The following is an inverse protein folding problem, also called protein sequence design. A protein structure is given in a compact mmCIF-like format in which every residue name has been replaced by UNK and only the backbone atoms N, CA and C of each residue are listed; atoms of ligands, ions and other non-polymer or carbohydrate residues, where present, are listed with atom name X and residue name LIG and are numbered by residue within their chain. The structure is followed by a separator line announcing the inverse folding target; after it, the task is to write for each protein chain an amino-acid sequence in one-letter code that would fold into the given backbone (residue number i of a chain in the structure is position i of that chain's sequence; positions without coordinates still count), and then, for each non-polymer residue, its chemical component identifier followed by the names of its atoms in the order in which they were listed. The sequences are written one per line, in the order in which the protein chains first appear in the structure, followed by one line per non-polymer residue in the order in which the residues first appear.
data_IF_118649773720
#
_entry.id   IF_118649773720
#
_cell.length_a   1.000
_cell.length_b   1.000
_cell.length_c   1.000
_cell.angle_alpha   90.00
_cell.angle_beta   90.00
_cell.angle_gamma   90.00
#
_symmetry.space_group_name_H-M   'P 1'
#
loop_
_entity.id
_entity.type
_entity.pdbx_description
1 polymer ?
#
# COMPACT_ATOMS: atom_id res chain seq x y z
N UNK A 1 -22.11 -14.22 -8.94
CA UNK A 1 -21.92 -13.88 -8.66
C UNK A 1 -21.82 -13.49 -9.43
N UNK A 2 -21.88 -13.50 -9.47
CA UNK A 2 -21.79 -12.35 -9.29
C UNK A 2 -21.53 -11.82 -9.64
N UNK A 3 -21.77 -11.78 -9.59
CA UNK A 3 -21.48 -10.91 -9.80
C UNK A 3 -21.02 -10.54 -9.34
N UNK A 4 -21.18 -10.56 -8.83
CA UNK A 4 -20.59 -9.94 -8.39
C UNK A 4 -19.52 -9.92 -8.21
N UNK A 5 -19.82 -10.07 -7.45
CA UNK A 5 -18.21 -9.80 -7.30
C UNK A 5 -17.83 -9.03 -7.75
N UNK A 6 -18.48 -7.50 -8.07
CA UNK A 6 -17.58 -6.78 -8.71
C UNK A 6 -16.55 -5.64 -7.40
N UNK A 7 -15.58 -6.23 -7.47
CA UNK A 7 -14.92 -5.41 -6.78
C UNK A 7 -14.01 -4.14 -7.89
N UNK A 8 -13.58 -3.16 -6.48
CA UNK A 8 -13.39 -2.12 -7.09
C UNK A 8 -12.12 -2.08 -7.51
N UNK A 9 -11.23 -3.21 -7.42
CA UNK A 9 -9.71 -3.10 -7.77
C UNK A 9 -9.26 -4.12 -7.01
N UNK A 10 -7.84 -4.00 -7.29
CA UNK A 10 -6.99 -4.98 -6.53
C UNK A 10 -5.64 -3.88 -6.01
N UNK A 11 -5.56 -4.01 -4.32
CA UNK A 11 -4.64 -3.62 -3.67
C UNK A 11 -3.47 -4.52 -2.67
N UNK A 12 -2.27 -4.56 -3.06
CA UNK A 12 -1.31 -4.88 -1.84
C UNK A 12 -0.66 -4.00 -0.78
N UNK A 13 -1.12 -4.45 0.46
CA UNK A 13 -1.00 -3.74 1.48
C UNK A 13 0.32 -4.70 1.97
N UNK A 14 0.91 -4.13 2.86
CA UNK A 14 2.27 -5.05 3.95
C UNK A 14 2.76 -3.55 4.53
N UNK A 15 3.77 -3.77 5.88
CA UNK A 15 4.44 -3.20 6.89
C UNK A 15 5.93 -3.37 6.04
N UNK A 16 6.49 -2.40 6.02
CA UNK A 16 7.39 -2.70 5.63
C UNK A 16 8.93 -3.16 5.90
N UNK A 17 9.73 -3.64 5.74
CA UNK A 17 10.77 -4.76 5.79
C UNK A 17 11.61 -3.93 7.07
N UNK A 18 11.86 -5.22 8.26
CA UNK A 18 12.04 -4.48 9.34
C UNK A 18 11.29 -3.96 10.78
N UNK A 19 10.19 -3.96 10.31
CA UNK A 19 8.99 -3.31 11.12
C UNK A 19 8.17 -4.49 11.04
N UNK A 20 7.28 -4.53 12.37
CA UNK A 20 6.75 -5.89 13.20
C UNK A 20 5.26 -5.14 13.47
N UNK A 21 5.25 -3.93 13.04
CA UNK A 21 4.08 -3.28 13.78
C UNK A 21 3.00 -3.57 12.07
N UNK A 22 1.67 -4.07 12.59
CA UNK A 22 0.68 -4.47 11.68
C UNK A 22 -1.43 -3.58 12.12
N UNK A 23 -0.84 -3.16 13.08
CA UNK A 23 -2.29 -2.71 13.59
C UNK A 23 -2.99 -2.13 12.62
N UNK A 24 -1.76 -0.57 12.35
CA UNK A 24 -2.45 0.40 11.39
C UNK A 24 -2.60 -0.01 10.03
N UNK A 25 -1.84 -1.01 9.25
CA UNK A 25 -2.11 -2.08 7.94
C UNK A 25 -3.13 -2.58 7.86
N UNK A 26 -4.03 -3.47 9.02
CA UNK A 26 -4.80 -4.62 9.66
C UNK A 26 -5.72 -3.89 9.91
N UNK A 27 -6.31 -2.33 9.96
CA UNK A 27 -7.51 -1.44 9.75
C UNK A 27 -7.63 -1.01 8.52
N UNK A 28 -6.28 -0.73 7.50
CA UNK A 28 -6.26 0.05 6.18
C UNK A 28 -7.47 -1.27 5.71
N UNK A 29 -6.58 -2.41 5.95
CA UNK A 29 -6.92 -3.85 4.67
C UNK A 29 -8.69 -3.46 5.60
N UNK A 30 -9.06 -3.92 6.45
CA UNK A 30 -10.54 -3.85 6.84
C UNK A 30 -11.63 -2.86 6.39
N UNK A 31 -11.09 -1.61 6.44
CA UNK A 31 -11.52 -0.38 5.69
C UNK A 31 -11.64 -0.76 3.87
N UNK A 32 -10.93 -1.36 3.64
CA UNK A 32 -10.87 -1.43 1.86
C UNK A 32 -11.40 -2.63 1.67
N UNK A 33 -11.37 -3.88 2.74
CA UNK A 33 -12.57 -4.67 2.04
C UNK A 33 -13.94 -4.29 2.19
N UNK A 34 -14.20 -3.74 3.47
CA UNK A 34 -15.65 -3.38 3.69
C UNK A 34 -15.88 -2.17 2.45
N UNK A 35 -15.30 -1.46 2.01
CA UNK A 35 -15.28 -0.56 0.70
C UNK A 35 -15.50 -1.20 -0.97
N UNK A 36 -15.07 -2.93 -0.71
CA UNK A 36 -15.20 -3.34 -1.75
C UNK A 36 -14.04 -3.56 -2.53
N UNK A 37 -12.64 -3.35 -2.30
CA UNK A 37 -11.31 -3.69 -2.81
C UNK A 37 -11.13 -5.50 -2.52
N UNK A 38 -10.24 -5.77 -3.87
CA UNK A 38 -9.56 -7.19 -3.01
C UNK A 38 -8.47 -7.07 -2.47
N UNK A 39 -8.08 -6.99 -1.45
CA UNK A 39 -6.64 -6.80 -0.68
C UNK A 39 -5.98 -8.12 -0.40
N UNK A 40 -4.92 -7.94 -0.94
CA UNK A 40 -3.79 -8.69 -0.57
C UNK A 40 -2.75 -8.49 0.16
N UNK A 41 -2.91 -8.94 1.39
CA UNK A 41 -2.65 -8.22 2.77
C UNK A 41 -1.00 -9.33 3.07
N UNK A 42 0.18 -9.07 2.71
CA UNK A 42 1.28 -9.47 2.76
C UNK A 42 1.98 -9.71 4.34
N UNK A 43 1.35 -9.19 5.33
CA UNK A 43 1.55 -9.32 6.86
C UNK A 43 2.76 -8.00 6.74
N UNK A 44 3.60 -8.30 7.64
CA UNK A 44 4.32 -7.40 8.58
C UNK A 44 5.75 -7.80 8.07
N UNK A 45 6.99 -7.00 8.41
CA UNK A 45 8.24 -7.26 7.87
C UNK A 45 8.49 -7.51 6.25
N UNK A 46 7.71 -6.85 5.26
CA UNK A 46 7.46 -7.26 4.01
C UNK A 46 9.12 -6.87 3.04
N UNK A 47 9.66 -7.30 2.40
CA UNK A 47 10.45 -6.94 1.66
C UNK A 47 9.99 -6.48 -0.38
N UNK A 48 10.84 -5.83 -0.33
CA UNK A 48 10.19 -4.86 -1.69
C UNK A 48 9.81 -5.92 -2.52
N UNK A 49 10.38 -7.14 -2.93
CA UNK A 49 10.72 -8.02 -3.68
C UNK A 49 8.99 -8.52 -3.42
N UNK A 50 9.02 -9.00 -2.44
CA UNK A 50 7.88 -9.69 -2.28
C UNK A 50 6.19 -8.47 -2.40
N UNK A 51 6.63 -7.55 -2.18
CA UNK A 51 5.61 -6.59 -3.01
C UNK A 51 5.42 -6.36 -4.29
N UNK A 52 6.89 -7.06 -5.55
CA UNK A 52 6.72 -6.76 -6.63
C UNK A 52 6.46 -8.44 -6.91
N UNK A 53 6.49 -9.46 -6.20
CA UNK A 53 5.95 -10.58 -6.88
C UNK A 53 4.38 -10.60 -6.57
N UNK A 54 3.83 -9.95 -5.42
CA UNK A 54 2.77 -9.90 -5.62
C UNK A 54 1.68 -8.97 -6.65
N UNK A 55 2.24 -7.93 -6.78
CA UNK A 55 1.38 -7.23 -7.68
C UNK A 55 1.43 -7.99 -9.41
N UNK A 56 2.71 -8.58 -9.55
CA UNK A 56 2.66 -9.60 -10.70
C UNK A 56 1.48 -10.49 -10.97
N UNK A 57 1.88 -11.20 -9.61
CA UNK A 57 0.82 -12.70 -9.61
C UNK A 57 -0.73 -12.42 -9.66
N UNK A 58 -0.82 -10.94 -9.18
CA UNK A 58 -2.23 -10.73 -8.95
C UNK A 58 -2.82 -9.94 -10.06
N UNK A 59 -1.83 -9.40 -11.06
CA UNK A 59 -2.01 -8.23 -12.22
C UNK A 59 -2.52 -7.16 -11.36
N UNK A 60 -1.92 -6.80 -10.21
CA UNK A 60 -2.36 -5.36 -9.40
C UNK A 60 -0.88 -4.24 -9.75
N UNK A 61 -1.43 -3.09 -9.73
CA UNK A 61 -0.96 -1.86 -9.44
C UNK A 61 -0.69 -1.20 -8.46
N UNK A 62 -1.65 -1.29 -7.39
CA UNK A 62 -1.94 -0.83 -6.42
C UNK A 62 -1.08 -1.16 -5.40
N UNK A 63 0.22 -0.64 -4.20
CA UNK A 63 0.63 -1.06 -3.37
C UNK A 63 0.87 0.00 -2.17
N UNK A 64 0.24 -0.69 -1.04
CA UNK A 64 0.35 0.68 0.20
C UNK A 64 1.58 -0.02 1.16
N UNK A 65 2.31 0.48 1.47
CA UNK A 65 3.12 0.54 2.56
C UNK A 65 3.60 1.14 4.00
N UNK A 66 3.59 0.18 4.91
CA UNK A 66 3.41 1.11 5.96
C UNK A 66 4.73 0.96 7.23
N UNK A 67 4.57 1.89 8.11
CA UNK A 67 5.91 2.28 8.70
C UNK A 67 5.83 2.92 10.03
N UNK A 68 6.08 2.26 11.21
CA UNK A 68 6.03 2.67 12.57
C UNK A 68 7.15 3.45 13.10
N UNK A 69 8.44 3.10 12.32
CA UNK A 69 9.62 3.53 13.34
C UNK A 69 10.13 4.12 12.53
N UNK A 70 10.93 5.42 13.13
CA UNK A 70 11.51 5.83 12.29
C UNK A 70 12.85 5.76 11.24
N UNK A 71 13.47 4.44 12.08
CA UNK A 71 14.31 3.35 11.08
C UNK A 71 14.06 2.64 9.81
N UNK A 72 12.61 2.24 9.95
CA UNK A 72 12.55 1.86 8.73
C UNK A 72 11.52 2.54 7.94
N UNK A 73 11.09 3.88 8.22
CA UNK A 73 11.19 4.95 7.37
C UNK A 73 11.78 5.38 6.25
N UNK A 74 13.24 5.61 6.59
CA UNK A 74 14.02 5.28 5.87
C UNK A 74 14.20 4.76 4.82
N UNK A 75 13.76 3.07 4.97
CA UNK A 75 13.87 2.23 3.74
C UNK A 75 12.62 2.56 3.08
N UNK A 76 11.75 3.22 3.39
CA UNK A 76 10.30 3.10 2.08
C UNK A 76 10.84 3.87 1.04
N UNK A 77 11.90 5.00 0.87
CA UNK A 77 12.47 4.93 -0.44
C UNK A 77 12.98 4.15 -2.05
N UNK A 78 13.85 3.33 -0.71
CA UNK A 78 14.43 2.05 -1.76
C UNK A 78 13.38 1.39 -2.13
N UNK A 79 12.05 1.18 -0.89
CA UNK A 79 10.84 -0.16 -1.42
C UNK A 79 10.06 0.80 -3.00
N UNK A 80 9.55 2.08 -2.51
CA UNK A 80 9.06 2.45 -3.53
C UNK A 80 9.56 3.08 -5.00
N UNK A 81 11.10 2.89 -4.84
CA UNK A 81 11.80 2.74 -6.16
C UNK A 81 11.85 1.77 -7.17
N UNK A 82 11.71 0.56 -6.19
CA UNK A 82 12.22 -0.49 -6.67
C UNK A 82 10.57 -1.11 -7.66
N UNK A 83 9.58 -0.74 -6.58
CA UNK A 83 8.47 -0.95 -6.78
C UNK A 83 7.96 -0.52 -8.62
N UNK A 84 8.15 1.22 -8.50
CA UNK A 84 7.90 1.49 -9.23
C UNK A 84 8.51 0.95 -10.69
N UNK A 85 9.86 0.29 -10.31
CA UNK A 85 10.91 0.39 -11.31
C UNK A 85 10.50 -0.69 -12.13
N UNK A 86 10.16 -1.87 -11.21
CA UNK A 86 9.57 -2.92 -11.29
C UNK A 86 8.26 -3.18 -12.08
N UNK A 87 7.56 -2.21 -11.66
CA UNK A 87 5.93 -2.26 -12.51
C UNK A 87 5.52 -1.18 -12.84
N UNK A 88 5.97 -1.07 -13.86
CA UNK A 88 5.82 0.74 -14.76
C UNK A 88 4.15 0.84 -14.50
N UNK A 89 3.73 1.99 -14.11
CA UNK A 89 2.13 1.92 -14.42
C UNK A 89 1.73 1.89 -12.72
N UNK A 90 2.52 1.41 -11.78
CA UNK A 90 2.03 0.83 -10.30
C UNK A 90 1.99 2.47 -9.54
N UNK A 91 1.35 2.44 -8.99
CA UNK A 91 0.77 3.53 -7.93
C UNK A 91 1.41 3.07 -6.17
N UNK A 92 1.83 3.53 -5.31
CA UNK A 92 2.42 3.28 -4.27
C UNK A 92 2.09 4.35 -3.39
N UNK A 93 1.67 3.72 -2.15
CA UNK A 93 1.06 5.18 -1.44
C UNK A 93 1.44 4.30 0.25
N UNK A 94 1.65 5.36 0.90
CA UNK A 94 2.19 5.29 2.16
C UNK A 94 1.61 5.61 3.15
N UNK A 95 1.17 5.21 4.01
CA UNK A 95 0.80 5.25 6.04
C UNK A 95 1.72 5.09 7.41
N UNK A 96 1.52 5.63 8.07
CA UNK A 96 2.10 5.19 9.46
C UNK A 96 2.30 6.81 9.99
N UNK A 97 2.60 6.51 11.69
CA UNK A 97 2.67 7.96 12.44
C UNK A 97 4.05 8.21 12.32
N UNK A 98 5.03 8.34 11.74
CA UNK A 98 6.40 8.85 11.43
C UNK A 98 6.11 9.55 9.97
N UNK A 99 5.51 9.26 9.39
CA UNK A 99 5.57 9.68 7.74
C UNK A 99 4.59 11.13 7.71
N UNK A 100 5.13 11.60 6.51
CA UNK A 100 3.91 12.96 6.18
C UNK A 100 3.92 12.99 4.83
N UNK A 101 2.98 13.76 4.51
CA UNK A 101 2.59 14.60 2.52
C UNK A 101 4.43 14.66 2.47
N UNK A 102 4.89 15.08 2.90
CA UNK A 102 6.35 16.14 2.49
C UNK A 102 7.45 15.22 2.40
N UNK A 103 7.76 13.72 3.24
CA UNK A 103 8.17 12.69 2.86
C UNK A 103 7.76 12.00 1.91
N UNK A 104 6.25 11.67 1.85
CA UNK A 104 5.53 11.27 0.49
C UNK A 104 6.61 11.73 -1.14
N UNK A 105 6.22 13.08 -1.06
CA UNK A 105 6.59 13.74 -2.54
C UNK A 105 8.30 13.53 -2.10
N UNK A 106 9.06 13.63 -1.02
CA UNK A 106 10.72 13.60 -1.67
C UNK A 106 10.81 12.17 -1.78
N UNK A 107 10.10 11.16 -1.56
CA UNK A 107 10.73 9.69 -1.96
C UNK A 107 9.86 9.04 -3.27
N UNK A 108 8.96 10.17 -3.62
CA UNK A 108 8.34 10.02 -5.06
C UNK A 108 7.14 8.95 -5.05
N UNK A 109 6.31 8.60 -3.91
CA UNK A 109 5.34 7.73 -3.59
C UNK A 109 4.01 8.97 -4.35
N UNK A 110 3.22 8.06 -4.34
CA UNK A 110 2.19 8.79 -5.17
C UNK A 110 0.91 9.41 -4.15
N UNK A 111 1.46 8.92 -3.22
CA UNK A 111 0.77 9.87 -1.73
C UNK A 111 0.50 9.09 -0.51
N UNK A 112 0.21 10.27 0.70
CA UNK A 112 0.72 9.79 1.82
C UNK A 112 -0.72 10.03 3.07
N UNK A 113 -1.31 8.79 3.42
CA UNK A 113 -2.35 9.08 4.00
C UNK A 113 -2.50 8.65 5.44
N UNK A 114 -3.10 9.88 6.44
CA UNK A 114 -3.14 9.66 7.92
C UNK A 114 -3.91 8.56 8.35
N UNK A 115 -5.22 8.51 7.61
CA UNK A 115 -6.12 7.31 8.10
C UNK A 115 -6.37 6.60 7.46
N UNK A 116 -6.82 5.35 7.58
CA UNK A 116 -7.80 4.69 6.17
C UNK A 116 -8.98 4.62 5.71
N UNK A 117 -9.60 5.76 6.41
CA UNK A 117 -11.05 5.79 5.40
C UNK A 117 -10.64 7.23 4.48
N UNK A 118 -9.88 8.30 4.76
CA UNK A 118 -9.22 8.99 4.04
C UNK A 118 -8.70 8.31 2.64
N UNK A 119 -7.76 7.52 2.78
CA UNK A 119 -7.50 6.60 1.99
C UNK A 119 -8.31 5.92 1.02
N UNK A 120 -9.71 5.14 1.74
CA UNK A 120 -10.15 4.59 0.91
C UNK A 120 -11.05 5.25 0.20
N UNK A 121 -11.24 7.06 0.41
CA UNK A 121 -12.30 7.72 -0.24
C UNK A 121 -11.55 8.06 -1.67
N UNK A 122 -10.03 8.67 -1.25
CA UNK A 122 -9.32 8.88 -2.33
C UNK A 122 -9.47 7.62 -3.40
N UNK A 123 -9.02 6.44 -3.20
CA UNK A 123 -9.18 5.54 -3.91
C UNK A 123 -9.89 5.34 -4.82
N UNK A 124 -11.72 5.42 -4.64
CA UNK A 124 -12.79 5.15 -4.84
C UNK A 124 -12.82 6.49 -6.48
N UNK A 125 -11.86 7.54 -6.36
CA UNK A 125 -12.18 8.49 -6.96
C UNK A 125 -10.90 7.89 -8.75
N UNK A 126 -10.50 7.08 -8.34
CA UNK A 126 -9.62 6.20 -9.50
C UNK A 126 -10.04 5.44 -10.17
N UNK A 127 -9.96 6.08 -11.58
CA UNK A 127 -10.34 5.37 -12.51
C UNK A 127 -9.86 3.98 -12.67
N UNK A 128 -9.45 2.83 -12.19
CA UNK A 128 -8.54 1.69 -12.66
C UNK A 128 -9.63 0.49 -12.91
#
# INVERSE_FOLDING_TARGET
ESGEAKHRGCIVIGTIQGDLHDIGKNIVGMVLKGAGWNVIDLGSNVSADKFITALRENNCKIAALSALLTTTMLNMESVVGEIKGAIPGSMVFIGGAPLSSEFSDKIDADGYFPDPHTFSRYLSTLKI
#
